data_IF_567942020242
#
_entry.id   IF_567942020242
#
_cell.length_a   1.000
_cell.length_b   1.000
_cell.length_c   1.000
_cell.angle_alpha   90.00
_cell.angle_beta   90.00
_cell.angle_gamma   90.00
#
_symmetry.space_group_name_H-M   'P 1'
#
loop_
_entity.id
_entity.type
_entity.pdbx_description
1 polymer ?
#
# COMPACT_ATOMS: atom_id res chain seq x y z
N UNK A 1 15.97 16.86 17.08
CA UNK A 1 17.62 16.44 17.65
C UNK A 1 18.34 17.40 17.35
N UNK A 2 18.25 18.62 15.90
CA UNK A 2 18.90 19.59 15.74
C UNK A 2 19.57 20.72 17.45
N UNK A 3 18.23 20.83 17.52
CA UNK A 3 17.64 22.29 18.34
C UNK A 3 18.49 21.76 19.61
N UNK A 4 19.02 20.83 20.06
CA UNK A 4 20.05 20.39 21.61
C UNK A 4 21.41 19.99 20.92
N UNK A 5 21.85 20.03 19.96
CA UNK A 5 23.21 19.89 19.36
C UNK A 5 24.21 21.43 19.45
N UNK A 6 24.84 21.28 19.95
CA UNK A 6 26.05 22.03 20.49
C UNK A 6 27.62 22.25 19.28
N UNK A 7 27.67 21.43 18.22
CA UNK A 7 28.19 20.89 17.32
C UNK A 7 27.99 21.15 15.72
N UNK A 8 26.84 21.51 15.49
CA UNK A 8 26.54 21.93 14.26
C UNK A 8 27.42 22.89 13.14
N UNK A 9 27.63 22.10 12.24
CA UNK A 9 28.01 22.94 11.10
C UNK A 9 27.31 23.64 10.19
N UNK A 10 27.26 24.29 9.70
CA UNK A 10 26.34 24.60 8.55
C UNK A 10 27.25 25.06 6.92
N UNK A 11 26.80 24.52 5.89
CA UNK A 11 27.14 24.34 4.48
C UNK A 11 26.13 25.09 3.87
N UNK A 12 27.13 26.54 3.06
CA UNK A 12 26.45 26.87 2.21
C UNK A 12 26.12 26.28 0.74
N UNK A 13 24.55 25.97 0.47
CA UNK A 13 24.10 25.66 -0.58
C UNK A 13 23.94 26.96 -1.56
N UNK A 14 24.55 26.68 -2.47
CA UNK A 14 24.46 27.93 -4.03
C UNK A 14 23.59 27.01 -5.17
N UNK A 15 22.66 25.76 -5.05
CA UNK A 15 22.08 25.35 -5.67
C UNK A 15 20.43 25.82 -5.52
N UNK A 16 19.55 25.18 -6.22
CA UNK A 16 17.93 25.40 -6.09
C UNK A 16 17.54 24.63 -5.23
N UNK A 17 16.99 25.04 -4.13
CA UNK A 17 16.15 24.15 -3.23
C UNK A 17 14.51 24.28 -3.20
N UNK A 18 13.74 23.73 -3.46
CA UNK A 18 12.26 23.84 -3.33
C UNK A 18 11.61 22.67 -2.01
N UNK A 19 10.56 22.92 -1.56
CA UNK A 19 9.78 22.11 -0.44
C UNK A 19 9.09 22.06 -1.50
N UNK A 20 8.48 20.78 -1.26
CA UNK A 20 7.93 19.97 -1.88
C UNK A 20 6.62 19.40 -1.06
N UNK A 21 6.65 19.55 -0.12
CA UNK A 21 5.81 19.39 1.51
C UNK A 21 4.55 19.56 1.12
N UNK A 22 3.84 20.39 0.32
CA UNK A 22 2.25 20.33 -0.24
C UNK A 22 2.10 20.08 -1.76
N UNK A 23 1.06 20.08 -2.24
CA UNK A 23 0.29 19.27 -3.48
C UNK A 23 0.75 20.59 -4.42
N UNK A 24 0.11 21.71 -4.15
CA UNK A 24 0.64 22.98 -4.59
C UNK A 24 1.98 22.80 -5.18
N UNK A 25 3.04 22.84 -4.24
CA UNK A 25 4.73 23.36 -4.22
C UNK A 25 4.99 22.04 -5.47
N UNK A 26 4.16 20.79 -5.32
CA UNK A 26 4.29 19.39 -6.51
C UNK A 26 4.01 19.68 -7.18
N UNK A 27 3.05 19.82 -7.44
CA UNK A 27 2.61 20.14 -8.80
C UNK A 27 3.07 21.28 -9.74
N UNK A 28 3.99 22.43 -9.08
CA UNK A 28 4.33 23.79 -9.64
C UNK A 28 5.85 23.03 -10.35
N UNK A 29 6.41 21.61 -10.13
CA UNK A 29 7.37 21.07 -10.72
C UNK A 29 7.15 19.81 -10.98
N UNK A 30 6.27 19.51 -11.29
CA UNK A 30 5.96 18.43 -12.30
C UNK A 30 6.06 19.18 -13.65
N UNK A 31 6.94 18.48 -14.47
CA UNK A 31 6.79 18.50 -15.98
C UNK A 31 5.59 18.33 -17.06
N UNK A 32 4.55 17.42 -16.08
CA UNK A 32 3.61 16.96 -17.08
C UNK A 32 2.18 17.00 -16.30
N UNK A 33 0.64 17.54 -16.57
CA UNK A 33 -0.12 17.76 -15.87
C UNK A 33 -0.58 16.67 -15.30
N UNK A 34 -0.03 15.01 -15.61
CA UNK A 34 -0.61 14.18 -15.31
C UNK A 34 0.03 13.01 -15.30
N UNK A 35 0.06 12.14 -13.96
CA UNK A 35 0.60 10.78 -13.77
C UNK A 35 -0.73 9.86 -13.36
N UNK A 36 -0.13 9.03 -14.46
CA UNK A 36 -0.77 7.49 -14.42
C UNK A 36 -1.98 7.82 -15.81
N UNK A 37 -3.70 7.01 -15.41
CA UNK A 37 -4.58 6.94 -16.50
C UNK A 37 -5.55 8.19 -16.13
N UNK A 38 -5.35 8.99 -16.83
CA UNK A 38 -5.86 10.40 -16.67
C UNK A 38 -6.29 11.14 -18.40
N UNK A 39 -7.20 11.76 -18.27
CA UNK A 39 -7.66 12.73 -19.13
C UNK A 39 -8.27 13.73 -18.64
N UNK A 40 -7.63 14.80 -19.66
CA UNK A 40 -7.91 16.46 -19.14
C UNK A 40 -8.57 16.61 -20.57
N UNK A 41 -9.86 17.72 -20.52
CA UNK A 41 -10.34 18.03 -21.71
C UNK A 41 -9.77 19.76 -21.61
N UNK A 42 -10.01 20.27 -22.77
CA UNK A 42 -9.17 21.10 -23.75
C UNK A 42 -10.17 22.74 -22.82
N UNK A 43 -10.73 22.23 -21.84
CA UNK A 43 -11.49 24.10 -20.72
C UNK A 43 -10.68 23.60 -19.52
N UNK A 44 -10.02 22.46 -19.24
CA UNK A 44 -9.19 22.30 -17.98
C UNK A 44 -7.75 23.25 -17.77
N UNK A 45 -7.62 24.52 -16.92
CA UNK A 45 -6.69 25.28 -16.59
C UNK A 45 -6.04 25.28 -15.50
N UNK A 46 -4.88 24.72 -15.43
CA UNK A 46 -3.61 24.51 -14.43
C UNK A 46 -4.33 23.12 -13.41
N UNK A 47 -4.45 22.45 -13.86
CA UNK A 47 -5.19 21.00 -13.37
C UNK A 47 -3.96 19.78 -13.44
N UNK A 48 -3.90 19.27 -12.21
CA UNK A 48 -2.91 18.19 -12.20
C UNK A 48 -3.43 17.18 -11.38
N UNK A 49 -3.47 15.98 -11.75
CA UNK A 49 -3.81 14.50 -11.68
C UNK A 49 -2.90 13.64 -11.84
N UNK A 50 -2.96 12.88 -10.60
CA UNK A 50 -1.53 11.93 -10.15
C UNK A 50 -2.85 10.64 -9.91
N UNK A 51 -2.89 9.99 -10.87
CA UNK A 51 -3.51 8.53 -10.32
C UNK A 51 -2.61 7.73 -10.47
N UNK A 52 -2.59 6.39 -9.42
CA UNK A 52 -2.06 5.56 -8.72
C UNK A 52 -2.75 3.87 -8.95
N UNK A 53 -4.13 4.51 -9.53
CA UNK A 53 -5.37 3.24 -9.33
C UNK A 53 -5.27 3.17 -10.63
N UNK A 54 -5.75 1.74 -11.49
CA UNK A 54 -6.33 1.19 -12.69
C UNK A 54 -7.32 1.61 -13.24
N UNK A 55 -8.49 2.40 -12.50
CA UNK A 55 -9.20 3.10 -13.12
C UNK A 55 -9.04 4.29 -13.76
N UNK A 56 -9.66 4.72 -14.86
CA UNK A 56 -9.17 6.45 -15.56
C UNK A 56 -9.54 7.10 -14.49
N UNK A 57 -8.94 8.58 -14.58
CA UNK A 57 -9.67 10.07 -13.77
C UNK A 57 -10.03 10.79 -15.13
N UNK A 58 -11.35 11.48 -15.33
CA UNK A 58 -11.72 12.20 -16.07
C UNK A 58 -11.90 13.28 -15.44
N UNK A 59 -11.05 14.64 -15.74
CA UNK A 59 -11.70 15.74 -15.60
C UNK A 59 -12.14 16.55 -16.56
N UNK A 60 -12.82 17.67 -16.49
CA UNK A 60 -13.28 18.77 -17.35
C UNK A 60 -13.71 19.76 -16.65
N UNK A 61 -13.09 21.24 -17.34
CA UNK A 61 -13.40 22.08 -17.28
C UNK A 61 -13.24 23.15 -15.26
N UNK A 62 -12.09 21.99 -14.97
CA UNK A 62 -11.66 22.60 -13.54
C UNK A 62 -10.59 23.40 -14.00
N UNK A 63 -10.16 24.07 -13.15
CA UNK A 63 -8.88 25.55 -12.57
C UNK A 63 -8.49 25.26 -11.32
N UNK A 64 -7.19 25.44 -11.17
CA UNK A 64 -6.07 25.66 -10.57
C UNK A 64 -6.57 24.32 -9.65
N UNK A 65 -6.93 22.86 -9.80
CA UNK A 65 -7.13 21.83 -9.09
C UNK A 65 -6.13 20.94 -9.10
N UNK A 66 -6.00 20.23 -8.22
CA UNK A 66 -4.92 19.16 -8.10
C UNK A 66 -5.85 17.82 -7.76
N UNK A 67 -5.75 16.73 -8.08
CA UNK A 67 -6.72 15.37 -8.34
C UNK A 67 -5.53 14.53 -7.88
N UNK A 68 -5.92 13.47 -6.84
CA UNK A 68 -4.41 12.65 -6.10
C UNK A 68 -5.69 11.18 -5.88
N UNK A 69 -5.10 10.15 -6.64
CA UNK A 69 -6.00 9.07 -6.55
C UNK A 69 -5.31 8.63 -5.95
N UNK A 70 -5.51 7.23 -5.13
CA UNK A 70 -4.67 6.12 -4.42
C UNK A 70 -5.02 5.16 -3.94
N UNK A 71 -4.89 3.77 -3.35
CA UNK A 71 -5.77 2.96 -2.48
C UNK A 71 -6.13 4.12 -1.61
N UNK A 72 -5.30 4.53 -1.37
CA UNK A 72 -6.16 5.16 0.35
C UNK A 72 -7.12 5.91 0.55
N UNK A 73 -7.37 6.83 -0.76
CA UNK A 73 -8.47 7.65 -1.57
C UNK A 73 -8.32 8.21 -2.28
N UNK A 74 -9.15 9.31 -2.59
CA UNK A 74 -9.02 10.35 -3.69
C UNK A 74 -9.11 11.98 -2.97
N UNK A 75 -8.10 12.61 -3.34
CA UNK A 75 -8.16 13.95 -2.84
C UNK A 75 -8.62 14.60 -4.29
N UNK A 76 -9.41 15.30 -4.20
CA UNK A 76 -9.83 16.89 -5.38
C UNK A 76 -9.94 18.04 -4.29
N UNK A 77 -8.73 18.89 -4.81
CA UNK A 77 -8.48 20.24 -4.17
C UNK A 77 -8.45 21.51 -4.68
N UNK A 78 -8.74 22.40 -4.47
CA UNK A 78 -7.70 23.54 -5.16
C UNK A 78 -6.53 23.66 -4.87
N UNK A 79 -5.97 23.92 -5.63
CA UNK A 79 -3.97 23.62 -4.85
C UNK A 79 -3.36 24.58 -4.04
N UNK A 80 -4.14 25.73 -3.41
CA UNK A 80 -3.48 26.64 -2.64
C UNK A 80 -4.49 26.45 -1.15
N UNK A 81 -5.72 25.59 -1.17
CA UNK A 81 -6.22 24.98 -0.02
C UNK A 81 -5.73 23.49 0.19
N UNK A 82 -5.13 22.78 -1.11
CA UNK A 82 -4.08 21.79 -0.24
C UNK A 82 -3.40 21.32 1.15
N UNK A 83 -2.36 23.22 0.77
CA UNK A 83 -1.50 23.57 1.95
C UNK A 83 -2.00 23.02 3.65
N UNK A 84 -3.48 23.32 3.43
CA UNK A 84 -4.63 22.71 4.76
C UNK A 84 -4.82 21.68 4.74
N UNK A 85 -4.77 20.63 4.05
CA UNK A 85 -5.63 19.37 4.21
C UNK A 85 -5.15 18.87 5.69
N UNK A 86 -4.73 18.65 6.15
CA UNK A 86 -3.55 18.23 7.45
C UNK A 86 -5.32 17.80 8.46
N UNK A 87 -5.35 19.16 9.00
CA UNK A 87 -6.16 18.69 9.86
C UNK A 87 -7.79 17.76 9.28
N UNK A 88 -8.24 17.75 8.47
CA UNK A 88 -9.02 16.93 7.65
C UNK A 88 -8.87 15.29 7.34
N UNK A 89 -7.28 15.15 7.14
CA UNK A 89 -6.60 13.93 6.66
C UNK A 89 -6.60 13.03 8.51
N UNK A 90 -6.05 13.76 9.09
CA UNK A 90 -5.84 13.30 10.34
C UNK A 90 -7.40 13.37 11.25
N UNK A 91 -8.49 13.11 10.94
CA UNK A 91 -10.14 12.89 11.25
C UNK A 91 -10.58 11.30 10.61
N UNK A 92 -9.80 10.86 9.28
CA UNK A 92 -10.39 10.45 8.41
C UNK A 92 -9.06 8.86 9.50
N UNK A 93 -9.96 7.98 10.06
CA UNK A 93 -9.86 6.47 10.54
C UNK A 93 -9.90 6.11 9.10
N UNK A 94 -8.64 5.52 8.72
CA UNK A 94 -8.42 4.79 7.58
C UNK A 94 -7.86 3.15 7.89
N UNK A 95 -8.32 2.50 6.81
CA UNK A 95 -7.18 0.58 7.04
C UNK A 95 -6.34 1.07 6.15
N UNK A 96 -5.18 0.58 5.97
CA UNK A 96 -3.88 0.87 5.45
C UNK A 96 -4.49 -0.38 4.09
N UNK A 97 -4.46 0.24 3.06
CA UNK A 97 -4.95 -0.10 1.57
C UNK A 97 -3.77 -0.54 0.56
N UNK A 98 -2.50 0.05 1.07
CA UNK A 98 -1.57 -0.11 -0.02
C UNK A 98 -0.07 -0.26 0.98
N UNK A 99 0.64 -1.52 1.08
CA UNK A 99 1.73 -1.45 1.55
C UNK A 99 3.17 -2.05 1.26
N UNK A 100 4.27 -1.49 0.90
CA UNK A 100 5.69 -1.90 0.24
C UNK A 100 6.19 -3.10 2.14
N UNK A 101 6.56 -3.81 2.10
CA UNK A 101 7.42 -4.57 2.77
C UNK A 101 8.27 -5.00 2.38
N UNK A 102 9.35 -5.40 3.38
CA UNK A 102 11.07 -6.32 2.62
C UNK A 102 10.86 -7.39 2.22
N UNK A 103 9.87 -8.37 2.04
CA UNK A 103 9.48 -8.93 1.32
C UNK A 103 8.52 -9.22 0.22
N UNK A 104 8.03 -7.79 -0.45
CA UNK A 104 7.22 -7.27 -1.39
C UNK A 104 6.60 -6.23 -0.91
N UNK A 105 4.99 -6.69 -1.57
CA UNK A 105 3.98 -5.35 -1.25
C UNK A 105 2.25 -6.44 -0.74
N UNK A 106 1.32 -5.69 -0.35
CA UNK A 106 0.33 -6.03 -0.34
C UNK A 106 -0.86 -4.97 -1.22
N UNK A 107 -1.68 -5.21 -1.60
CA UNK A 107 -3.01 -4.54 -1.58
C UNK A 107 -4.52 -4.72 -1.21
N UNK A 108 -5.24 -4.07 -0.71
CA UNK A 108 -6.71 -4.01 0.28
C UNK A 108 -7.33 -3.77 -0.85
N UNK A 109 -8.17 -5.20 -1.45
CA UNK A 109 -9.06 -4.87 -2.39
C UNK A 109 -10.13 -4.81 -1.90
N UNK A 110 -10.72 -5.89 -0.99
CA UNK A 110 -12.16 -5.53 -0.32
C UNK A 110 -12.28 -5.68 1.24
N UNK A 111 -13.15 -4.64 1.75
CA UNK A 111 -13.20 -4.71 3.54
C UNK A 111 -14.70 -5.15 3.56
N UNK A 112 -14.97 -6.16 4.13
CA UNK A 112 -16.36 -6.34 4.93
C UNK A 112 -17.00 -6.26 6.21
N UNK A 113 -17.86 -6.40 6.51
CA UNK A 113 -17.73 -6.68 8.47
C UNK A 113 -16.99 -7.86 8.71
N UNK A 114 -17.31 -9.14 8.22
CA UNK A 114 -16.17 -10.18 8.62
C UNK A 114 -15.46 -10.79 7.26
N UNK A 115 -14.78 -9.93 6.59
CA UNK A 115 -14.03 -10.63 5.74
C UNK A 115 -12.85 -9.41 5.33
N UNK A 116 -11.85 -9.42 4.76
CA UNK A 116 -10.57 -8.86 3.91
C UNK A 116 -10.21 -9.91 3.28
N UNK A 117 -10.76 -9.24 1.89
CA UNK A 117 -9.55 -9.35 1.02
C UNK A 117 -7.77 -8.59 0.21
N UNK A 118 -7.36 -9.30 0.32
CA UNK A 118 -5.60 -8.69 0.01
C UNK A 118 -5.25 -9.72 -0.73
N UNK A 119 -4.80 -8.55 -1.93
CA UNK A 119 -3.65 -9.20 -3.13
C UNK A 119 -2.24 -8.91 -2.24
N UNK A 120 -1.02 -9.99 -2.30
CA UNK A 120 -0.03 -9.91 -2.08
C UNK A 120 0.81 -10.30 -2.90
N UNK A 121 2.24 -9.40 -2.90
CA UNK A 121 2.99 -10.53 -4.04
C UNK A 121 4.15 -10.03 -3.13
N UNK A 122 5.33 -11.28 -3.29
CA UNK A 122 5.66 -11.79 -2.55
C UNK A 122 7.01 -11.53 -3.68
N UNK A 123 7.98 -11.15 -3.59
CA UNK A 123 9.81 -10.87 -4.15
C UNK A 123 10.34 -12.44 -4.07
N UNK A 124 10.72 -13.16 -5.44
CA UNK A 124 11.61 -13.83 -5.54
C UNK A 124 12.97 -14.04 -4.66
N UNK A 125 12.78 -15.36 -3.56
CA UNK A 125 13.43 -15.20 -2.37
C UNK A 125 12.99 -14.69 -1.03
N UNK A 126 12.02 -14.14 -1.11
CA UNK A 126 11.80 -13.83 0.24
C UNK A 126 10.23 -14.39 0.55
N UNK A 127 10.34 -14.46 1.99
CA UNK A 127 9.15 -15.23 2.78
C UNK A 127 8.18 -13.94 3.73
N UNK A 128 6.96 -13.81 3.98
CA UNK A 128 6.74 -13.73 5.38
C UNK A 128 6.82 -13.62 6.19
N UNK A 129 6.60 -13.49 7.73
CA UNK A 129 6.97 -13.57 8.84
C UNK A 129 6.16 -14.99 9.32
N UNK A 130 7.05 -16.35 9.86
CA UNK A 130 5.58 -16.97 10.16
C UNK A 130 5.15 -17.09 11.79
N UNK A 131 3.70 -17.03 11.54
CA UNK A 131 2.96 -16.26 12.30
C UNK A 131 1.17 -16.94 12.58
N UNK A 132 0.46 -16.45 13.45
CA UNK A 132 -0.57 -17.22 13.66
C UNK A 132 -1.72 -15.75 13.88
N UNK A 133 -3.03 -16.03 14.00
CA UNK A 133 -4.02 -15.32 14.19
C UNK A 133 -5.41 -15.54 15.03
N UNK A 134 -5.51 -15.19 15.74
CA UNK A 134 -6.57 -15.91 17.55
C UNK A 134 -8.25 -15.88 16.56
N UNK A 135 -8.30 -15.07 15.68
CA UNK A 135 -9.58 -14.54 15.78
C UNK A 135 -9.90 -14.74 14.13
N UNK A 136 -9.03 -14.90 13.07
CA UNK A 136 -9.72 -15.07 11.85
C UNK A 136 -8.93 -16.45 10.96
N UNK A 137 -9.58 -17.27 10.30
CA UNK A 137 -9.44 -18.04 9.43
C UNK A 137 -8.92 -17.11 7.85
N UNK A 138 -7.74 -17.88 7.33
CA UNK A 138 -6.78 -17.78 6.14
C UNK A 138 -7.30 -18.30 4.85
N UNK A 139 -7.42 -18.18 3.70
CA UNK A 139 -7.39 -18.70 2.44
C UNK A 139 -6.47 -18.16 1.73
N UNK A 140 -5.23 -18.80 1.27
CA UNK A 140 -4.60 -18.24 0.05
C UNK A 140 -4.82 -18.71 -1.26
N UNK A 141 -5.35 -18.50 -2.21
CA UNK A 141 -5.22 -18.66 -3.40
C UNK A 141 -4.05 -17.97 -4.40
N UNK A 142 -2.81 -19.00 -4.98
CA UNK A 142 -1.63 -18.65 -5.87
C UNK A 142 -2.38 -18.47 -7.40
N UNK A 143 -1.93 -16.99 -7.52
CA UNK A 143 -2.79 -16.38 -8.59
C UNK A 143 -1.58 -16.74 -9.71
N UNK A 144 -0.37 -16.57 -9.26
CA UNK A 144 0.94 -16.94 -10.54
C UNK A 144 2.32 -17.24 -9.40
N UNK A 145 3.00 -17.43 -10.18
CA UNK A 145 4.62 -17.41 -9.40
C UNK A 145 4.45 -19.22 -9.05
N UNK A 146 5.48 -19.53 -8.49
CA UNK A 146 5.85 -20.55 -7.66
C UNK A 146 6.51 -20.58 -6.17
N UNK A 147 6.41 -21.80 -5.24
CA UNK A 147 7.23 -21.62 -3.68
C UNK A 147 6.63 -22.28 -3.26
N UNK A 148 6.55 -22.04 -1.89
CA UNK A 148 5.94 -22.96 -0.73
C UNK A 148 5.13 -22.66 0.31
N UNK A 149 4.09 -22.96 0.98
CA UNK A 149 3.99 -22.96 2.13
C UNK A 149 4.46 -23.42 3.64
N UNK A 150 3.93 -23.41 4.43
CA UNK A 150 5.02 -23.59 5.82
C UNK A 150 3.35 -23.38 6.66
N UNK A 151 2.80 -24.99 6.84
CA UNK A 151 1.40 -24.13 8.13
C UNK A 151 1.53 -25.29 8.67
N UNK A 152 1.25 -24.74 10.20
CA UNK A 152 2.21 -25.80 11.57
C UNK A 152 2.94 -26.97 11.63
N UNK A 153 3.72 -26.21 10.55
CA UNK A 153 5.06 -26.62 10.53
C UNK A 153 5.61 -27.66 9.36
N UNK A 154 4.27 -28.17 8.64
CA UNK A 154 4.13 -29.02 7.21
C UNK A 154 4.26 -28.24 6.07
N UNK A 155 5.58 -28.11 5.08
CA UNK A 155 5.60 -27.93 4.22
C UNK A 155 5.14 -28.27 2.69
N UNK A 156 4.60 -27.26 2.04
CA UNK A 156 3.75 -27.99 0.92
C UNK A 156 3.99 -26.88 -0.08
N UNK A 157 4.70 -27.37 -1.28
CA UNK A 157 5.13 -26.58 -2.42
C UNK A 157 3.29 -26.08 -2.84
N UNK A 158 3.55 -25.28 -3.52
CA UNK A 158 2.74 -23.74 -4.18
C UNK A 158 3.07 -23.38 -5.79
N UNK A 159 1.87 -23.84 -6.03
CA UNK A 159 1.84 -22.60 -7.93
C UNK A 159 1.05 -22.35 -8.32
N UNK A 160 0.43 -21.66 -9.24
CA UNK A 160 -0.81 -20.89 -9.96
C UNK A 160 -1.95 -22.26 -9.83
N UNK A 161 -3.14 -21.81 -8.86
CA UNK A 161 -4.11 -22.39 -8.62
C UNK A 161 -4.49 -23.37 -7.39
N UNK A 162 -3.64 -23.22 -6.86
CA UNK A 162 -3.45 -24.30 -5.52
C UNK A 162 -3.71 -23.27 -4.41
N UNK A 163 -4.64 -23.63 -3.27
CA UNK A 163 -5.78 -23.32 -2.37
C UNK A 163 -4.77 -24.12 -1.10
N UNK A 164 -4.43 -22.77 0.02
CA UNK A 164 -4.28 -22.79 1.40
C UNK A 164 -4.90 -22.76 2.65
N UNK A 165 -5.19 -23.81 3.18
CA UNK A 165 -5.99 -23.27 4.23
C UNK A 165 -5.78 -23.05 5.67
N UNK A 166 -6.05 -21.97 6.47
CA UNK A 166 -4.92 -21.73 7.60
C UNK A 166 -6.26 -21.32 8.59
N UNK A 167 -6.87 -22.22 9.20
CA UNK A 167 -7.91 -22.21 10.31
C UNK A 167 -7.20 -20.93 11.65
N UNK A 168 -8.08 -20.51 12.19
CA UNK A 168 -7.68 -19.42 13.68
C UNK A 168 -6.57 -20.36 14.13
N UNK A 169 -5.76 -19.78 14.44
CA UNK A 169 -4.50 -20.29 15.37
C UNK A 169 -3.57 -20.79 14.78
N UNK A 170 -3.58 -21.44 13.11
CA UNK A 170 -2.56 -22.09 12.80
C UNK A 170 -1.43 -20.97 12.27
N UNK A 171 -0.21 -21.80 12.42
CA UNK A 171 1.08 -21.13 12.23
C UNK A 171 1.19 -21.30 10.87
N UNK A 172 1.44 -19.95 10.09
CA UNK A 172 2.02 -19.82 8.48
C UNK A 172 2.53 -19.05 7.84
N UNK A 173 3.40 -19.29 6.55
CA UNK A 173 4.28 -18.30 6.28
C UNK A 173 4.14 -19.09 4.70
N UNK A 174 4.53 -18.18 4.28
CA UNK A 174 4.86 -18.95 2.53
C UNK A 174 6.11 -17.81 2.01
N UNK A 175 6.91 -18.60 1.59
CA UNK A 175 7.93 -18.32 0.49
C UNK A 175 8.06 -18.60 -0.77
N UNK A 176 8.61 -17.74 -1.56
CA UNK A 176 8.80 -17.26 -2.98
C UNK A 176 9.94 -17.62 -3.70
N UNK A 177 10.11 -18.32 -4.70
CA UNK A 177 11.16 -19.02 -5.09
C UNK A 177 11.07 -18.14 -6.51
N UNK A 178 10.06 -17.68 -7.06
CA UNK A 178 9.79 -16.78 -8.07
C UNK A 178 8.70 -15.37 -7.74
N UNK A 179 8.47 -14.59 -8.21
CA UNK A 179 7.53 -13.76 -7.77
C UNK A 179 6.09 -14.47 -7.50
N UNK A 180 5.85 -13.94 -6.51
CA UNK A 180 4.81 -15.11 -6.17
C UNK A 180 3.63 -14.13 -5.56
N UNK A 181 2.07 -14.39 -6.58
CA UNK A 181 1.18 -13.41 -5.94
C UNK A 181 0.10 -14.55 -5.61
N UNK A 182 -0.63 -13.87 -4.31
CA UNK A 182 -1.76 -14.70 -3.66
C UNK A 182 -2.35 -13.40 -3.48
N UNK A 183 -3.71 -14.43 -3.64
CA UNK A 183 -5.39 -13.70 -3.05
C UNK A 183 -5.30 -14.27 -1.55
N UNK A 184 -4.87 -13.77 -0.49
CA UNK A 184 -5.34 -13.69 0.50
C UNK A 184 -7.03 -13.55 0.64
N UNK A 185 -8.17 -13.80 1.60
CA UNK A 185 -9.21 -13.95 2.25
C UNK A 185 -8.97 -14.66 3.74
N UNK A 186 -9.56 -12.97 4.66
CA UNK A 186 -9.20 -13.59 5.83
C UNK A 186 -10.95 -13.42 6.51
N UNK A 187 -11.48 -14.37 6.82
CA UNK A 187 -12.54 -14.67 7.05
C UNK A 187 -13.08 -14.30 8.73
N UNK A 188 -13.55 -13.34 9.68
CA UNK A 188 -13.83 -12.98 11.05
C UNK A 188 -14.53 -11.98 11.59
N UNK A 189 -14.35 -11.83 12.83
CA UNK A 189 -14.98 -10.41 12.98
C UNK A 189 -13.74 -9.69 13.67
N UNK A 190 -13.41 -8.19 13.38
CA UNK A 190 -12.83 -7.33 14.16
C UNK A 190 -11.30 -7.68 13.46
N UNK A 191 -11.34 -7.78 12.26
CA UNK A 191 -9.95 -8.20 11.67
C UNK A 191 -8.58 -7.17 11.88
N UNK A 192 -7.74 -7.26 12.66
CA UNK A 192 -7.30 -6.03 13.04
C UNK A 192 -5.84 -6.54 12.71
N UNK A 193 -4.76 -5.75 12.20
CA UNK A 193 -3.49 -5.91 12.08
C UNK A 193 -2.62 -6.35 13.64
N UNK A 194 -3.65 -6.11 14.65
CA UNK A 194 -2.73 -6.33 16.38
C UNK A 194 -3.40 -7.65 16.84
N UNK A 195 -4.30 -8.57 15.78
CA UNK A 195 -4.00 -9.85 15.90
C UNK A 195 -2.90 -10.59 14.85
N UNK A 196 -1.85 -10.77 15.68
CA UNK A 196 -0.86 -11.21 14.87
C UNK A 196 0.60 -11.44 16.09
N UNK A 197 0.48 -12.64 16.10
CA UNK A 197 1.73 -13.61 16.63
C UNK A 197 2.54 -14.26 15.75
N UNK A 198 4.03 -13.89 16.20
CA UNK A 198 5.08 -14.54 15.35
C UNK A 198 5.64 -15.09 16.25
N UNK A 199 6.15 -16.22 15.28
CA UNK A 199 7.18 -17.43 15.95
C UNK A 199 8.42 -17.29 15.15
N UNK A 200 9.89 -18.09 15.42
CA UNK A 200 10.37 -18.39 15.09
C UNK A 200 10.27 -19.15 13.69
N UNK A 201 11.15 -18.55 12.61
CA UNK A 201 11.14 -19.69 11.63
C UNK A 201 11.14 -20.96 11.21
N UNK A 202 10.04 -21.71 11.00
CA UNK A 202 10.44 -23.26 11.41
C UNK A 202 11.41 -23.61 10.81
N UNK A 203 12.05 -25.07 11.26
CA UNK A 203 13.19 -25.76 10.38
C UNK A 203 12.01 -26.91 9.56
N UNK A 204 12.61 -26.85 8.68
CA UNK A 204 11.64 -28.03 7.91
C UNK A 204 12.19 -27.75 6.15
#
# INVERSE_FOLDING_TARGET
MVEHESKIQVMRFAGQWKDMGTWNTLTEAMEEPKIGKAILNDACENVHVLNELDVPVLCMGLKDVVVSASPEGILVSDKEQSSYIKPFVDKIDQQIMFAEKSWGSFRVLDVEDESLTIKITLNPGHCMNYHSHARRDEVWTVISGRGYAIVDGVKTTVQAGDVVKMPAGSRHTIVADTELKVMEVQLGRDISVHDKEKFPFPEV
#
